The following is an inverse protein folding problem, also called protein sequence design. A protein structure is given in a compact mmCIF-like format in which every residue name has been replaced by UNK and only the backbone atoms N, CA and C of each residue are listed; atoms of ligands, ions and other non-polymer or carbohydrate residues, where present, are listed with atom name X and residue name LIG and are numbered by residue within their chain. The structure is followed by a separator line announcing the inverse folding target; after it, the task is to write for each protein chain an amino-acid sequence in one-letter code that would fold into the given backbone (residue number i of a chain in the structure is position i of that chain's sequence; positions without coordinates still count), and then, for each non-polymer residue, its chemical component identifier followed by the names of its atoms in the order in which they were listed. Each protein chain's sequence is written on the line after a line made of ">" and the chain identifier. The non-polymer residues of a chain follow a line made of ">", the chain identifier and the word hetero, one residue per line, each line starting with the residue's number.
data_IF_054848427569
#
_entry.id   IF_054848427569
#
_cell.length_a   1.000
_cell.length_b   1.000
_cell.length_c   1.000
_cell.angle_alpha   90.00
_cell.angle_beta   90.00
_cell.angle_gamma   90.00
#
_symmetry.space_group_name_H-M   'P 1'
#
loop_
_entity.id
_entity.type
_entity.pdbx_description
1 polymer ?
#
# COMPACT_ATOMS: atom_id res chain seq x y z
N UNK A 1 -4.65 36.81 15.11
CA UNK A 1 -4.92 35.61 14.61
C UNK A 1 -4.51 34.87 13.29
N UNK A 2 -3.78 34.50 13.22
CA UNK A 2 -2.98 33.96 12.04
C UNK A 2 -4.22 32.73 11.14
N UNK A 3 -5.02 33.53 10.08
CA UNK A 3 -5.40 33.19 8.90
C UNK A 3 -4.52 32.15 8.53
N UNK A 4 -5.28 30.92 8.11
CA UNK A 4 -4.84 29.77 6.78
C UNK A 4 -4.72 30.79 5.46
N UNK A 5 -3.64 30.42 5.00
CA UNK A 5 -3.56 30.84 3.59
C UNK A 5 -4.45 30.32 2.48
N UNK A 6 -5.35 30.83 1.69
CA UNK A 6 -6.16 30.41 0.36
C UNK A 6 -5.08 28.98 0.17
N UNK A 7 -4.26 29.33 0.03
CA UNK A 7 -3.31 28.21 -0.50
C UNK A 7 -3.20 26.76 0.71
N UNK A 8 -3.26 27.12 1.83
CA UNK A 8 -3.37 26.03 3.03
C UNK A 8 -4.48 25.36 3.14
N UNK A 9 -5.69 26.20 2.61
CA UNK A 9 -6.95 25.80 2.96
C UNK A 9 -6.90 24.32 2.51
N UNK A 10 -7.26 23.68 3.74
CA UNK A 10 -7.79 22.23 3.85
C UNK A 10 -6.71 21.35 3.04
N UNK A 11 -5.80 21.82 3.52
CA UNK A 11 -4.42 20.91 3.16
C UNK A 11 -4.29 20.88 4.90
N UNK A 12 -3.32 19.35 5.11
CA UNK A 12 -3.13 18.88 5.99
C UNK A 12 -2.01 18.23 6.00
N UNK A 13 -1.74 18.56 7.54
CA UNK A 13 -0.26 18.40 8.18
C UNK A 13 -0.22 16.98 8.30
N UNK A 14 1.35 16.65 8.55
CA UNK A 14 1.54 15.16 8.99
C UNK A 14 0.73 14.70 9.93
N UNK A 15 0.25 15.40 11.30
CA UNK A 15 -0.40 15.13 12.22
C UNK A 15 -1.12 14.41 11.92
N UNK A 16 -1.99 15.78 11.43
CA UNK A 16 -3.51 15.30 11.30
C UNK A 16 -3.83 14.45 9.95
N UNK A 17 -2.97 14.18 8.92
CA UNK A 17 -2.54 13.35 7.90
C UNK A 17 -2.83 11.74 8.89
N UNK A 18 -1.70 11.92 9.39
CA UNK A 18 -2.03 10.75 10.85
C UNK A 18 -2.42 10.23 11.40
N UNK A 19 -3.39 11.61 12.16
CA UNK A 19 -4.98 11.26 12.75
C UNK A 19 -5.51 10.39 11.91
N UNK A 20 -6.19 11.09 11.41
CA UNK A 20 -7.04 10.43 9.90
C UNK A 20 -7.07 9.05 9.43
N UNK A 21 -5.97 8.80 8.74
CA UNK A 21 -5.70 7.59 8.47
C UNK A 21 -4.85 6.33 9.72
N UNK A 22 -4.41 6.76 11.03
CA UNK A 22 -4.25 5.57 11.99
C UNK A 22 -2.63 5.49 11.39
N UNK A 23 -2.05 5.89 10.35
CA UNK A 23 -0.76 5.74 10.10
C UNK A 23 0.26 6.75 10.62
N UNK A 24 0.93 6.20 11.18
CA UNK A 24 2.17 6.57 11.88
C UNK A 24 2.87 8.23 11.02
N UNK A 25 3.58 9.06 11.69
CA UNK A 25 4.25 10.23 10.45
C UNK A 25 5.07 9.49 10.29
N UNK A 26 6.06 8.28 10.75
CA UNK A 26 7.14 7.99 10.36
C UNK A 26 7.07 7.32 8.98
N UNK A 27 6.14 6.49 8.74
CA UNK A 27 5.57 6.08 7.76
C UNK A 27 5.27 6.43 6.14
N UNK A 28 4.20 8.20 7.01
CA UNK A 28 3.93 8.74 6.55
C UNK A 28 4.91 9.17 5.26
N UNK A 29 6.70 9.35 6.30
CA UNK A 29 7.41 9.96 5.63
C UNK A 29 8.19 8.96 4.63
N UNK A 30 8.10 7.59 4.62
CA UNK A 30 8.67 6.66 4.08
C UNK A 30 7.67 7.06 2.58
N UNK A 31 6.29 7.04 2.88
CA UNK A 31 5.81 6.96 1.63
C UNK A 31 6.08 8.15 0.74
N UNK A 32 6.17 9.25 1.24
CA UNK A 32 6.91 10.58 0.84
C UNK A 32 8.13 10.11 0.07
N UNK A 33 9.06 8.98 0.63
CA UNK A 33 10.19 9.22 0.04
C UNK A 33 10.27 8.13 -0.71
N UNK A 34 8.99 7.30 -0.92
CA UNK A 34 9.15 6.09 -1.72
C UNK A 34 8.56 6.89 -3.10
N UNK A 35 8.16 8.36 -3.00
CA UNK A 35 7.30 8.71 -4.46
C UNK A 35 5.80 8.44 -4.08
N UNK A 36 5.32 7.80 -3.51
CA UNK A 36 4.12 7.51 -3.27
C UNK A 36 3.14 8.67 -2.62
N UNK A 37 3.64 9.26 -1.97
CA UNK A 37 2.85 10.42 -1.54
C UNK A 37 3.26 11.60 -2.09
N UNK A 38 2.44 12.78 -2.35
CA UNK A 38 3.39 13.93 -2.53
C UNK A 38 2.94 15.01 -1.54
N UNK A 39 3.99 15.84 -0.87
CA UNK A 39 3.60 16.88 0.22
C UNK A 39 4.12 18.46 -0.47
N UNK A 40 3.85 19.46 -0.09
CA UNK A 40 4.40 20.86 -0.41
C UNK A 40 4.80 21.68 0.79
N UNK A 41 5.23 22.16 0.49
CA UNK A 41 6.39 23.22 1.87
C UNK A 41 5.15 24.41 1.95
N UNK A 42 4.83 24.61 3.17
CA UNK A 42 4.52 25.42 3.92
C UNK A 42 5.53 26.57 3.62
N UNK A 43 5.26 27.78 3.66
CA UNK A 43 5.76 29.26 4.01
C UNK A 43 7.15 28.72 4.77
N UNK A 44 6.72 28.64 5.94
CA UNK A 44 7.36 28.23 6.99
C UNK A 44 7.88 26.89 7.14
N UNK A 45 8.17 26.20 5.77
CA UNK A 45 9.16 24.93 5.92
C UNK A 45 8.60 23.73 5.93
N UNK A 46 6.86 23.56 6.42
CA UNK A 46 6.18 22.65 7.14
C UNK A 46 5.55 21.91 5.68
N UNK A 47 5.50 20.48 5.66
CA UNK A 47 4.99 19.69 5.05
C UNK A 47 3.50 19.60 4.90
N UNK A 48 2.53 19.81 3.63
CA UNK A 48 1.54 19.91 3.45
C UNK A 48 0.82 19.29 2.88
N UNK A 49 0.07 18.48 3.12
CA UNK A 49 -0.65 17.38 2.22
C UNK A 49 -1.58 17.83 2.00
N UNK A 50 -2.42 17.07 0.03
CA UNK A 50 -3.70 17.35 -0.02
C UNK A 50 -4.89 17.02 0.68
N UNK A 51 -6.18 17.63 0.51
CA UNK A 51 -6.92 16.52 1.42
C UNK A 51 -7.28 15.06 1.26
N UNK A 52 -6.74 15.29 -0.26
CA UNK A 52 -7.22 13.43 -1.12
C UNK A 52 -6.35 12.48 -0.63
N UNK A 53 -4.86 13.20 0.37
CA UNK A 53 -4.15 12.17 0.85
C UNK A 53 -4.67 11.61 1.52
N UNK A 54 -5.36 11.34 2.83
CA UNK A 54 -6.45 10.40 3.19
C UNK A 54 -6.69 9.16 2.11
N UNK A 55 -6.87 9.52 1.29
CA UNK A 55 -7.63 8.72 0.57
C UNK A 55 -6.32 7.57 -0.10
N UNK A 56 -5.65 8.64 -0.51
CA UNK A 56 -4.22 7.91 -1.39
C UNK A 56 -3.86 7.04 -0.26
N UNK A 57 -3.25 7.39 0.82
CA UNK A 57 -2.40 6.66 2.13
C UNK A 57 -3.58 5.14 1.88
N UNK A 58 -4.80 5.42 1.90
CA UNK A 58 -5.89 4.47 2.23
C UNK A 58 -5.52 3.18 0.91
N UNK A 59 -5.32 3.77 -0.33
CA UNK A 59 -4.88 3.06 -1.02
C UNK A 59 -3.77 1.88 -0.94
N UNK A 60 -3.03 2.90 -1.16
CA UNK A 60 -1.49 2.58 -0.89
C UNK A 60 -1.90 1.68 0.00
N UNK A 61 -2.32 1.32 1.24
CA UNK A 61 -1.96 0.54 2.70
C UNK A 61 -2.99 -0.79 1.88
N UNK A 62 -3.84 -0.49 0.97
CA UNK A 62 -5.08 -2.29 0.27
C UNK A 62 -3.81 -2.49 -0.61
N UNK A 63 -2.80 -1.65 -1.51
CA UNK A 63 -2.50 -2.49 -2.34
C UNK A 63 -1.26 -2.91 -2.08
N UNK A 64 -0.32 -2.13 -0.66
CA UNK A 64 0.55 -3.44 0.16
C UNK A 64 0.13 -4.34 0.52
N UNK A 65 -1.36 -4.31 0.87
CA UNK A 65 -1.93 -5.49 1.17
C UNK A 65 -1.91 -6.36 0.53
N UNK A 66 -2.10 -6.32 -0.70
CA UNK A 66 -2.19 -7.21 -1.61
C UNK A 66 -1.13 -7.89 -2.33
N UNK A 67 0.34 -7.32 -1.19
CA UNK A 67 1.77 -8.32 -2.00
C UNK A 67 2.12 -7.37 -2.56
N UNK A 68 1.86 -5.73 -3.60
CA UNK A 68 2.14 -5.29 -4.21
C UNK A 68 3.68 -4.56 -3.80
N UNK A 69 4.68 -4.73 -4.61
CA UNK A 69 5.46 -3.55 -4.26
C UNK A 69 5.47 -2.07 -4.67
N UNK A 70 6.25 -1.35 -3.98
CA UNK A 70 6.10 0.18 -3.89
C UNK A 70 6.24 0.54 -5.27
N UNK A 71 7.32 -0.08 -5.99
CA UNK A 71 7.73 0.28 -7.49
C UNK A 71 6.14 0.20 -8.02
N UNK A 72 5.77 -0.69 -8.38
CA UNK A 72 4.53 -1.10 -8.69
C UNK A 72 3.26 -0.44 -8.27
N UNK A 73 3.38 0.03 -6.54
CA UNK A 73 2.09 1.12 -6.53
C UNK A 73 2.56 2.54 -6.73
N UNK A 74 3.54 2.76 -7.17
CA UNK A 74 3.51 3.88 -7.77
C UNK A 74 3.03 4.18 -8.74
N UNK A 75 3.73 3.27 -9.81
CA UNK A 75 2.90 2.80 -11.21
C UNK A 75 1.18 2.50 -11.37
N UNK A 76 0.37 2.43 -10.31
CA UNK A 76 -0.45 2.02 -9.94
C UNK A 76 -1.30 3.55 -9.52
N UNK A 77 -1.03 4.27 -9.01
CA UNK A 77 -1.34 5.99 -8.52
C UNK A 77 -2.12 6.43 -9.39
N UNK A 78 -1.11 6.52 -10.81
CA UNK A 78 -1.38 6.83 -11.98
C UNK A 78 -3.10 6.39 -12.59
N UNK A 79 -3.33 5.42 -11.87
CA UNK A 79 -4.50 4.94 -12.42
C UNK A 79 -5.74 5.01 -11.55
N UNK A 80 -5.30 5.98 -9.96
CA UNK A 80 -6.14 6.23 -9.34
C UNK A 80 -6.55 7.72 -9.68
N UNK A 81 -8.07 7.58 -10.17
CA UNK A 81 -8.32 9.42 -10.83
C UNK A 81 -9.41 9.72 -9.44
N UNK A 82 -10.01 8.48 -8.99
CA UNK A 82 -11.06 8.88 -7.79
C UNK A 82 -10.97 8.17 -6.74
N UNK A 83 -11.42 8.78 -5.49
CA UNK A 83 -11.12 8.26 -3.92
C UNK A 83 -12.35 6.80 -4.02
N UNK A 84 -11.69 5.34 -4.45
CA UNK A 84 -12.76 4.22 -3.93
C UNK A 84 -12.43 3.82 -5.74
N UNK A 85 -11.72 3.78 -6.54
CA UNK A 85 -11.84 3.28 -7.62
C UNK A 85 -10.40 3.37 -8.63
N UNK A 86 -10.45 1.97 -8.89
CA UNK A 86 -9.29 1.97 -9.74
C UNK A 86 -9.74 2.03 -11.14
N UNK A 87 -8.74 2.74 -11.67
CA UNK A 87 -9.15 2.85 -13.25
C UNK A 87 -8.66 1.34 -13.63
N UNK A 88 -9.34 0.98 -15.50
CA UNK A 88 -8.95 -0.02 -16.11
C UNK A 88 -7.94 -0.10 -16.32
N UNK A 89 -6.65 0.74 -16.02
CA UNK A 89 -5.21 0.47 -16.53
C UNK A 89 -4.62 -0.04 -15.68
N UNK A 90 -5.17 -0.43 -14.48
CA UNK A 90 -4.52 -1.19 -12.99
C UNK A 90 -4.76 -2.46 -13.04
N UNK A 91 -5.82 -2.67 -14.01
CA UNK A 91 -6.20 -4.19 -14.36
C UNK A 91 -5.31 -4.78 -14.59
N UNK A 92 -4.66 -5.22 -15.85
CA UNK A 92 -3.32 -5.50 -16.46
C UNK A 92 -2.56 -5.82 -15.12
N UNK A 93 -1.68 -5.41 -14.55
CA UNK A 93 -0.95 -5.15 -13.49
C UNK A 93 -1.33 -6.40 -12.45
N UNK A 94 -2.62 -5.85 -11.88
CA UNK A 94 -3.51 -6.46 -10.85
C UNK A 94 -3.50 -8.10 -11.04
N UNK A 95 -3.86 -8.77 -12.77
CA UNK A 95 -3.78 -9.80 -13.06
C UNK A 95 -2.56 -10.52 -12.78
N UNK A 96 -1.30 -9.92 -13.48
CA UNK A 96 -0.09 -10.27 -13.86
C UNK A 96 0.31 -10.70 -12.06
N UNK A 97 -0.05 -10.14 -11.27
CA UNK A 97 0.11 -10.27 -9.89
C UNK A 97 -0.43 -11.17 -8.74
N UNK A 98 -1.12 -11.53 -9.44
CA UNK A 98 -2.93 -12.65 -8.83
C UNK A 98 -1.97 -13.53 -9.61
N UNK A 99 -1.74 -13.73 -10.59
CA UNK A 99 -0.90 -15.03 -11.86
C UNK A 99 0.27 -15.31 -10.67
N UNK A 100 1.62 -14.40 -10.84
CA UNK A 100 2.95 -15.06 -9.65
C UNK A 100 2.19 -15.35 -8.62
N UNK A 101 1.22 -14.68 -7.91
CA UNK A 101 0.30 -15.41 -6.62
C UNK A 101 -0.05 -16.99 -6.39
N UNK A 102 -0.55 -17.31 -7.40
CA UNK A 102 -1.27 -18.49 -7.66
C UNK A 102 -0.12 -19.64 -7.89
N UNK A 103 0.52 -18.86 -8.87
CA UNK A 103 1.73 -19.73 -9.38
C UNK A 103 2.86 -20.36 -8.35
N UNK A 104 2.95 -19.02 -7.38
CA UNK A 104 3.58 -19.24 -5.95
C UNK A 104 2.54 -20.37 -4.79
N UNK A 105 1.62 -20.05 -4.36
CA UNK A 105 0.60 -21.18 -3.96
C UNK A 105 0.48 -22.73 -4.30
N UNK A 106 1.21 -22.65 -5.93
CA UNK A 106 0.61 -24.23 -6.36
C UNK A 106 2.18 -24.61 -6.19
N UNK A 107 3.48 -23.84 -5.67
CA UNK A 107 4.76 -23.85 -5.68
C UNK A 107 4.83 -24.83 -3.82
N UNK A 108 3.94 -23.69 -2.75
CA UNK A 108 3.97 -23.93 -1.72
C UNK A 108 2.70 -25.54 -1.24
N UNK A 109 1.93 -25.68 -2.49
CA UNK A 109 0.90 -26.80 -2.04
C UNK A 109 1.63 -28.18 -2.52
N UNK A 110 2.42 -28.00 -3.59
CA UNK A 110 3.75 -29.14 -3.80
C UNK A 110 4.38 -29.34 -2.36
N UNK A 111 4.84 -28.51 -2.30
CA UNK A 111 5.85 -28.31 -1.10
C UNK A 111 5.22 -28.88 0.39
N UNK A 112 3.74 -28.80 0.42
CA UNK A 112 3.39 -29.24 1.74
C UNK A 112 3.29 -30.48 1.19
N UNK A 113 2.42 -30.93 0.31
CA UNK A 113 2.17 -32.24 0.15
C UNK A 113 3.60 -33.21 0.18
N UNK A 114 4.87 -32.92 -0.23
CA UNK A 114 6.25 -33.96 -0.17
C UNK A 114 6.79 -33.58 1.48
N UNK A 115 6.23 -32.44 1.74
CA UNK A 115 6.48 -32.21 3.37
C UNK A 115 5.49 -33.28 4.48
N UNK A 116 4.46 -33.41 4.16
CA UNK A 116 3.36 -34.43 4.38
C UNK A 116 3.68 -35.66 4.21
N UNK A 117 4.56 -36.12 2.89
CA UNK A 117 4.21 -37.73 2.14
C UNK A 117 5.63 -37.94 3.76
N UNK A 118 6.70 -37.21 3.63
CA UNK A 118 7.41 -37.51 4.69
C UNK A 118 7.30 -37.87 5.95
N UNK A 119 6.46 -36.96 6.10
CA UNK A 119 6.10 -37.28 7.77
C UNK A 119 5.08 -38.61 7.66
N UNK A 120 4.08 -39.10 7.12
CA UNK A 120 3.32 -39.88 6.95
C UNK A 120 4.38 -41.55 6.78
N UNK A 121 5.00 -41.19 5.89
CA UNK A 121 6.80 -42.41 5.57
C UNK A 121 7.04 -42.70 6.41
N UNK A 122 7.08 -41.72 8.02
CA UNK A 122 8.14 -41.56 8.99
C UNK A 122 7.33 -41.74 10.15
N UNK A 123 6.09 -41.96 9.81
CA UNK A 123 5.45 -42.17 11.41
C UNK A 123 6.10 -43.64 11.87
N UNK A 124 6.05 -43.62 13.25
CA UNK A 124 6.14 -45.15 13.69
C UNK A 124 5.52 -46.12 13.77
N UNK A 125 5.57 -47.13 13.16
CA UNK A 125 4.51 -48.04 13.18
C UNK A 125 3.42 -48.43 14.51
N UNK A 126 2.68 -48.46 13.87
CA UNK A 126 1.27 -48.67 15.11
C UNK A 126 1.77 -50.33 16.26
N UNK A 127 1.95 -50.05 17.10
CA UNK A 127 2.22 -50.90 17.70
C UNK A 127 2.48 -51.27 19.32
#
# INVERSE_FOLDING_TARGET
>A
MSKANAADAGRLRVGDLSARTGVSPRLLRYYENQGLLSAERSATGQRLFAPAAAEHVRYIRMLLAAGLPTRVIGELLGCIHDPGRLEPCAVPVLVEHLREHDERIAELLGTHEALQGLIDSSAPPAG
#
